data_IF_734875558378
#
_entry.id   IF_734875558378
#
_cell.length_a   1.000
_cell.length_b   1.000
_cell.length_c   1.000
_cell.angle_alpha   90.00
_cell.angle_beta   90.00
_cell.angle_gamma   90.00
#
_symmetry.space_group_name_H-M   'P 1'
#
loop_
_entity.id
_entity.type
_entity.pdbx_description
1 polymer ?
#
# COMPACT_ATOMS: atom_id res chain seq x y z
N UNK A 1 9.13 13.12 2.37
CA UNK A 1 9.58 12.21 2.81
C UNK A 1 8.34 10.77 2.92
N UNK A 2 7.49 10.66 2.28
CA UNK A 2 6.56 9.68 1.69
C UNK A 2 7.56 9.07 0.19
N UNK A 3 7.84 9.63 -0.43
CA UNK A 3 8.37 9.15 -1.69
C UNK A 3 9.56 8.68 -1.63
N UNK A 4 10.61 8.79 -0.81
CA UNK A 4 12.11 8.13 -0.02
C UNK A 4 11.27 6.96 0.09
N UNK A 5 10.73 6.63 1.07
CA UNK A 5 10.43 5.25 1.33
C UNK A 5 9.53 4.09 -0.06
N UNK A 6 9.04 4.64 -0.94
CA UNK A 6 8.65 4.18 -2.45
C UNK A 6 9.41 3.78 -2.90
N UNK A 7 10.81 4.94 -2.93
CA UNK A 7 12.10 4.29 -4.30
C UNK A 7 12.89 3.15 -2.97
N UNK A 8 12.83 2.98 -1.90
CA UNK A 8 13.67 1.84 -1.26
C UNK A 8 12.94 0.67 -1.41
N UNK A 9 11.15 0.54 -1.72
CA UNK A 9 10.90 -0.61 -1.89
C UNK A 9 10.65 -0.45 -3.75
N UNK A 10 11.44 -0.50 -4.45
CA UNK A 10 11.05 -0.26 -5.50
C UNK A 10 10.38 -0.06 -6.37
N UNK A 11 9.59 0.24 -5.85
CA UNK A 11 8.30 1.10 -6.52
C UNK A 11 8.08 1.89 -7.33
N UNK A 12 7.64 1.77 -8.34
CA UNK A 12 6.72 2.66 -9.45
C UNK A 12 6.11 3.43 -8.87
N UNK A 13 6.17 5.28 -9.39
CA UNK A 13 4.90 5.70 -8.96
C UNK A 13 3.28 5.35 -9.27
N UNK A 14 3.59 4.24 -10.55
CA UNK A 14 2.22 3.65 -10.22
C UNK A 14 2.02 2.37 -9.10
N UNK A 15 3.26 1.55 -8.96
CA UNK A 15 3.02 0.84 -7.83
C UNK A 15 2.72 1.52 -6.18
N UNK A 16 3.36 2.46 -6.24
CA UNK A 16 3.13 3.16 -5.01
C UNK A 16 1.20 3.63 -5.33
N UNK A 17 0.86 4.37 -6.56
CA UNK A 17 -0.52 4.31 -6.42
C UNK A 17 -1.27 3.70 -6.04
N UNK A 18 -1.24 2.19 -6.79
CA UNK A 18 -1.67 0.65 -6.35
C UNK A 18 -1.85 0.50 -4.87
N UNK A 19 -0.53 0.72 -3.71
CA UNK A 19 -0.78 0.34 -2.95
C UNK A 19 -1.66 0.94 -1.83
N UNK A 20 -2.01 2.65 -2.31
CA UNK A 20 -2.87 3.55 -1.63
C UNK A 20 -4.23 3.42 -1.97
N UNK A 21 -4.51 2.48 -2.89
CA UNK A 21 -5.78 2.41 -3.47
C UNK A 21 -6.09 1.42 -2.66
N UNK A 22 -5.43 -0.04 -2.20
CA UNK A 22 -5.37 -1.03 -1.46
C UNK A 22 -5.06 -0.67 -0.09
N UNK A 23 -4.68 0.18 0.48
CA UNK A 23 -4.61 0.47 1.71
C UNK A 23 -5.52 1.46 2.25
N UNK A 24 -6.52 2.31 1.62
CA UNK A 24 -7.32 2.64 1.48
C UNK A 24 -8.99 1.74 1.54
N UNK A 25 -8.58 0.92 0.76
CA UNK A 25 -9.84 -0.23 1.08
C UNK A 25 -9.96 -1.03 2.50
N UNK A 26 -8.13 -1.31 2.14
CA UNK A 26 -8.23 -2.00 3.87
C UNK A 26 -8.55 -0.64 4.58
N UNK A 27 -8.53 0.13 4.83
CA UNK A 27 -9.04 1.22 5.65
C UNK A 27 -10.59 1.71 5.90
N UNK A 28 -10.99 1.31 4.64
CA UNK A 28 -12.83 1.44 4.91
C UNK A 28 -13.37 0.45 5.17
N UNK A 29 -12.65 -1.24 5.59
CA UNK A 29 -12.96 -2.14 5.62
C UNK A 29 -13.17 -2.30 7.46
N UNK A 30 -11.72 -1.55 7.84
CA UNK A 30 -11.59 -1.42 9.39
C UNK A 30 -12.39 -0.36 10.06
N UNK A 31 -12.90 0.51 8.82
CA UNK A 31 -13.60 1.61 9.49
C UNK A 31 -12.88 3.11 9.93
N UNK A 32 -11.60 3.33 9.82
CA UNK A 32 -11.02 4.36 9.76
C UNK A 32 -11.44 4.89 8.91
N UNK A 33 -11.22 6.47 9.65
CA UNK A 33 -11.48 7.54 8.47
C UNK A 33 -10.32 7.67 7.84
N UNK A 34 -9.07 7.30 8.02
CA UNK A 34 -8.03 7.28 7.27
C UNK A 34 -7.07 6.36 6.91
N UNK A 35 -6.12 6.45 6.05
CA UNK A 35 -4.97 5.42 5.92
C UNK A 35 -4.50 5.74 7.09
N UNK A 36 -4.08 4.68 8.08
CA UNK A 36 -2.98 4.30 9.02
C UNK A 36 -1.89 3.48 8.53
N UNK A 37 -0.56 3.00 8.96
CA UNK A 37 0.29 2.59 8.50
C UNK A 37 0.24 1.15 8.82
N UNK A 38 -0.33 0.62 9.33
CA UNK A 38 -0.91 -0.90 8.95
C UNK A 38 -1.53 -1.30 7.83
N UNK A 39 -2.62 -0.37 7.46
CA UNK A 39 -3.05 -0.64 6.33
C UNK A 39 -1.92 -0.58 4.98
N UNK A 40 -1.03 0.20 5.17
CA UNK A 40 0.01 0.36 4.31
C UNK A 40 0.68 -0.65 3.97
N UNK A 41 1.09 -1.42 5.26
CA UNK A 41 1.63 -2.80 5.69
C UNK A 41 1.17 -3.58 5.14
N UNK A 42 -0.17 -4.16 5.03
CA UNK A 42 -0.66 -4.91 5.02
C UNK A 42 -1.32 -4.83 3.04
N UNK A 43 -1.18 -3.61 2.62
CA UNK A 43 -1.40 -3.42 1.61
C UNK A 43 -0.10 -3.99 0.88
N UNK A 44 0.82 -3.68 1.03
CA UNK A 44 2.37 -4.53 0.57
C UNK A 44 2.17 -5.85 0.64
N UNK A 45 2.08 -6.23 1.33
CA UNK A 45 1.61 -8.06 1.49
C UNK A 45 1.11 -8.29 0.77
N UNK A 46 -0.06 -8.08 0.55
CA UNK A 46 -1.08 -8.08 -1.19
C UNK A 46 -0.33 -8.18 -2.13
N UNK A 47 0.71 -7.21 -2.24
CA UNK A 47 1.39 -6.51 -3.66
C UNK A 47 2.69 -8.19 -4.13
N UNK A 48 3.45 -8.82 -3.16
CA UNK A 48 3.95 -9.52 -3.00
C UNK A 48 3.00 -10.78 -3.33
N UNK A 49 2.04 -10.96 -2.53
CA UNK A 49 1.47 -12.14 -3.55
C UNK A 49 1.00 -12.35 -4.63
N UNK A 50 0.14 -10.96 -5.05
CA UNK A 50 0.00 -11.32 -6.52
C UNK A 50 0.64 -11.09 -7.69
N UNK A 51 2.23 -10.98 -7.77
CA UNK A 51 3.10 -11.14 -8.68
C UNK A 51 4.14 -12.16 -8.88
N UNK A 52 3.38 -13.57 -7.67
CA UNK A 52 3.88 -14.71 -7.93
C UNK A 52 3.06 -15.78 -8.65
N UNK A 53 1.97 -15.66 -9.28
CA UNK A 53 1.47 -16.47 -10.26
C UNK A 53 1.59 -16.41 -12.00
#
# INVERSE_FOLDING_TARGET
>A
LLAAAASRLGLSARGYHRVLKVARTIADLDGDAGILPRHVAEALHFRVDTTDH
#
